data_IF_801379365543
#
_entry.id   IF_801379365543
#
_cell.length_a   1.000
_cell.length_b   1.000
_cell.length_c   1.000
_cell.angle_alpha   90.00
_cell.angle_beta   90.00
_cell.angle_gamma   90.00
#
_symmetry.space_group_name_H-M   'P 1'
#
loop_
_entity.id
_entity.type
_entity.pdbx_description
1 polymer ?
#
# COMPACT_ATOMS: atom_id res chain seq x y z
N UNK A 1 -25.82 -7.72 15.21
CA UNK A 1 -25.42 -6.20 14.80
C UNK A 1 -24.05 -6.11 15.09
N UNK A 2 -23.20 -6.10 14.17
CA UNK A 2 -21.76 -5.53 14.31
C UNK A 2 -21.59 -4.49 15.24
N UNK A 3 -20.73 -4.26 16.46
CA UNK A 3 -20.57 -3.07 17.09
C UNK A 3 -20.18 -1.87 16.05
N UNK A 4 -20.27 -0.67 16.07
CA UNK A 4 -19.63 0.25 14.98
C UNK A 4 -18.14 0.00 15.57
N UNK A 5 -17.31 1.05 14.33
CA UNK A 5 -16.07 1.20 14.52
C UNK A 5 -15.47 2.35 15.48
N UNK A 6 -15.07 2.19 17.11
CA UNK A 6 -14.90 3.16 17.60
C UNK A 6 -13.63 4.11 16.65
N UNK A 7 -13.78 5.37 16.33
CA UNK A 7 -12.78 6.22 16.92
C UNK A 7 -12.30 7.54 17.30
N UNK A 8 -11.44 7.55 17.88
CA UNK A 8 -10.43 8.32 18.61
C UNK A 8 -10.63 9.72 18.69
N UNK A 9 -10.90 10.45 19.44
CA UNK A 9 -11.04 12.00 19.94
C UNK A 9 -10.23 12.47 20.83
N UNK A 10 -8.88 12.88 19.98
CA UNK A 10 -8.21 14.26 21.09
C UNK A 10 -8.68 15.66 20.72
N UNK A 11 -8.70 16.32 21.85
CA UNK A 11 -8.86 17.81 21.98
C UNK A 11 -7.47 18.67 22.16
N UNK A 12 -7.28 19.49 21.90
CA UNK A 12 -6.33 20.25 22.22
C UNK A 12 -6.56 21.48 23.49
N UNK A 13 -5.52 21.76 24.42
CA UNK A 13 -6.18 22.27 25.81
C UNK A 13 -6.84 23.31 25.97
N UNK A 14 -7.65 23.97 24.98
CA UNK A 14 -8.42 25.41 24.71
C UNK A 14 -8.44 26.65 24.63
N UNK A 15 -7.00 26.80 24.39
CA UNK A 15 -6.34 28.18 24.44
C UNK A 15 -6.99 29.01 23.51
N UNK A 16 -7.90 28.79 22.56
CA UNK A 16 -9.35 29.51 21.69
C UNK A 16 -10.18 29.01 21.94
N UNK A 17 -10.84 30.42 23.04
CA UNK A 17 -12.38 30.16 23.72
C UNK A 17 -12.88 30.63 21.91
N UNK A 18 -13.23 30.78 21.04
CA UNK A 18 -13.59 30.98 19.63
C UNK A 18 -14.06 29.64 19.25
N UNK A 19 -13.32 28.53 19.66
CA UNK A 19 -13.28 27.10 19.14
C UNK A 19 -14.57 26.28 19.20
N UNK A 20 -15.58 26.23 18.90
CA UNK A 20 -16.61 25.09 19.22
C UNK A 20 -15.96 23.82 18.88
N UNK A 21 -14.99 22.98 19.65
CA UNK A 21 -15.22 21.77 19.71
C UNK A 21 -16.58 21.00 19.26
N UNK A 22 -17.44 21.05 20.10
CA UNK A 22 -19.04 20.20 19.84
C UNK A 22 -19.20 20.24 18.93
N UNK A 23 -19.39 21.32 18.08
CA UNK A 23 -20.72 21.51 16.52
C UNK A 23 -19.11 21.03 16.02
N UNK A 24 -18.09 20.82 15.89
CA UNK A 24 -17.55 20.43 14.82
C UNK A 24 -17.29 19.02 14.62
N UNK A 25 -17.08 18.60 16.06
CA UNK A 25 -17.40 16.81 16.24
C UNK A 25 -18.55 16.29 15.59
N UNK A 26 -19.73 17.21 16.39
CA UNK A 26 -21.45 16.48 15.48
C UNK A 26 -21.13 17.09 14.02
N UNK A 27 -20.28 17.89 13.54
CA UNK A 27 -20.72 17.89 11.65
C UNK A 27 -19.94 16.88 11.45
N UNK A 28 -18.47 16.19 12.20
CA UNK A 28 -17.78 15.07 11.42
C UNK A 28 -18.93 13.72 11.71
N UNK A 29 -19.50 13.50 12.99
CA UNK A 29 -20.08 12.95 12.96
C UNK A 29 -21.26 12.27 12.00
N UNK A 30 -21.94 13.74 11.55
CA UNK A 30 -22.94 13.65 10.47
C UNK A 30 -22.57 12.76 9.00
N UNK A 31 -20.88 12.92 8.84
CA UNK A 31 -20.73 12.26 7.76
C UNK A 31 -20.32 10.88 8.01
N UNK A 32 -20.21 10.30 9.49
CA UNK A 32 -19.77 8.77 9.32
C UNK A 32 -20.99 8.11 10.33
N UNK A 33 -22.04 7.76 10.06
CA UNK A 33 -23.55 7.77 10.62
C UNK A 33 -23.02 6.10 11.16
N UNK A 34 -21.85 5.04 10.14
CA UNK A 34 -21.01 4.05 10.71
C UNK A 34 -20.57 3.91 11.47
N UNK A 35 -20.05 4.97 11.92
CA UNK A 35 -18.43 5.10 13.35
C UNK A 35 -19.15 5.56 14.48
N UNK A 36 -19.08 5.41 15.41
CA UNK A 36 -18.78 5.38 17.01
C UNK A 36 -17.57 6.59 17.31
N UNK A 37 -17.71 8.03 17.60
CA UNK A 37 -16.52 8.90 18.01
C UNK A 37 -16.35 8.75 19.46
N UNK A 38 -15.41 7.91 20.22
CA UNK A 38 -15.20 8.60 21.58
C UNK A 38 -13.69 9.08 22.03
N UNK A 39 -13.47 9.17 23.22
CA UNK A 39 -12.46 10.02 23.52
C UNK A 39 -11.23 9.07 23.62
N UNK A 40 -10.46 9.33 22.93
CA UNK A 40 -8.97 8.52 22.58
C UNK A 40 -8.62 8.20 24.24
N UNK A 41 -8.25 7.54 24.21
CA UNK A 41 -7.50 7.14 25.47
C UNK A 41 -6.16 6.35 25.20
N UNK A 42 -4.91 6.79 26.04
CA UNK A 42 -3.90 6.10 25.98
C UNK A 42 -3.75 4.36 25.98
N UNK A 43 -2.99 3.97 25.37
CA UNK A 43 -2.45 2.09 24.60
C UNK A 43 -3.54 1.53 23.90
N UNK A 44 -5.14 2.27 24.11
CA UNK A 44 -6.20 1.83 23.52
C UNK A 44 -5.97 1.69 21.91
N UNK A 45 -6.26 0.86 21.62
CA UNK A 45 -5.89 0.60 19.28
C UNK A 45 -6.71 1.60 19.12
N UNK A 46 -7.01 2.81 17.97
CA UNK A 46 -8.30 3.28 17.22
C UNK A 46 -7.55 2.79 15.51
N UNK A 47 -8.94 2.04 15.07
CA UNK A 47 -8.62 2.51 13.22
C UNK A 47 -8.38 3.82 13.16
N UNK A 48 -8.64 4.67 13.80
CA UNK A 48 -8.57 6.21 12.96
C UNK A 48 -8.15 7.12 14.53
N UNK A 49 -7.47 8.59 14.52
CA UNK A 49 -7.73 9.66 15.54
C UNK A 49 -7.79 10.42 14.77
N UNK A 50 -9.09 10.99 15.48
CA UNK A 50 -9.08 12.74 15.26
C UNK A 50 -8.67 13.52 16.11
N UNK A 51 -7.81 14.61 15.89
CA UNK A 51 -7.20 15.41 16.65
C UNK A 51 -8.08 16.96 16.34
N UNK A 52 -9.00 17.38 17.42
CA UNK A 52 -9.26 18.79 17.01
C UNK A 52 -8.56 19.29 17.44
N UNK A 53 -8.07 20.74 17.42
CA UNK A 53 -7.34 21.99 17.40
C UNK A 53 -8.01 23.23 16.83
N UNK A 54 -7.93 23.89 18.19
CA UNK A 54 -9.18 25.13 18.06
C UNK A 54 -7.38 26.20 16.93
N UNK A 55 -6.28 25.78 16.76
CA UNK A 55 -5.90 26.45 16.23
C UNK A 55 -4.17 25.27 15.61
N UNK A 56 -3.33 26.21 14.25
CA UNK A 56 -2.37 25.09 13.79
C UNK A 56 -1.70 24.99 14.53
N UNK A 57 -1.19 25.08 15.41
CA UNK A 57 0.10 24.72 16.78
C UNK A 57 -0.04 23.12 17.38
N UNK A 58 -1.43 22.53 16.95
CA UNK A 58 -1.19 21.13 17.09
C UNK A 58 -0.49 21.02 18.28
N UNK A 59 -1.07 21.59 19.67
CA UNK A 59 -0.96 21.18 21.02
C UNK A 59 -1.41 20.14 21.42
N UNK A 60 -2.16 19.66 20.90
CA UNK A 60 -2.85 18.04 22.52
C UNK A 60 -1.62 17.12 21.59
N UNK A 61 -1.20 16.87 23.02
CA UNK A 61 -0.46 15.34 23.11
C UNK A 61 -0.71 13.80 22.41
N UNK A 62 -0.21 13.52 21.21
CA UNK A 62 -0.49 12.34 21.35
C UNK A 62 0.06 10.96 21.16
N UNK A 63 1.31 11.54 22.26
CA UNK A 63 2.27 10.54 21.89
C UNK A 63 1.76 8.76 22.77
N UNK A 64 1.10 8.77 23.45
CA UNK A 64 0.40 7.75 24.25
C UNK A 64 -0.95 7.00 23.51
N UNK A 65 -1.09 7.61 21.68
CA UNK A 65 -2.10 6.80 21.54
C UNK A 65 -1.58 6.04 20.26
N UNK A 66 -2.16 4.83 20.58
CA UNK A 66 -2.22 3.24 19.80
C UNK A 66 -2.90 3.13 18.34
N UNK A 67 -2.45 4.44 17.42
CA UNK A 67 -3.12 4.47 16.43
C UNK A 67 -2.23 4.13 14.86
N UNK A 68 -2.64 3.47 13.83
CA UNK A 68 -1.95 2.81 12.74
C UNK A 68 -1.42 4.27 12.17
N UNK A 69 0.06 3.81 10.97
CA UNK A 69 0.96 5.48 10.85
C UNK A 69 -0.19 6.30 9.65
N UNK A 70 -0.19 7.43 9.71
CA UNK A 70 -1.28 8.02 8.63
C UNK A 70 -3.25 8.16 9.30
N UNK A 71 -2.79 7.57 10.11
CA UNK A 71 -4.44 7.28 10.64
C UNK A 71 -4.71 8.82 11.79
N UNK A 72 -3.56 9.70 12.35
CA UNK A 72 -3.74 10.49 13.05
C UNK A 72 -4.05 11.87 12.26
N UNK A 73 -5.47 12.14 12.63
CA UNK A 73 -5.77 13.16 11.13
C UNK A 73 -6.16 14.17 12.31
N UNK A 74 -5.52 15.57 12.30
CA UNK A 74 -5.80 16.79 12.39
C UNK A 74 -6.73 17.47 11.79
N UNK A 75 -7.61 18.23 12.52
CA UNK A 75 -8.50 19.05 12.41
C UNK A 75 -7.83 20.37 12.95
N UNK A 76 -7.94 21.65 12.18
CA UNK A 76 -8.39 23.29 12.72
C UNK A 76 -9.56 23.57 12.22
N UNK A 77 -9.58 24.57 13.94
CA UNK A 77 -11.50 24.96 13.64
C UNK A 77 -11.83 25.96 12.68
N UNK A 78 -10.98 26.23 12.01
CA UNK A 78 -10.82 27.25 10.36
C UNK A 78 -10.56 26.37 9.22
N UNK A 79 -10.95 25.23 9.29
CA UNK A 79 -10.61 24.41 7.96
C UNK A 79 -11.93 23.86 7.21
N UNK A 80 -11.85 23.49 6.14
CA UNK A 80 -12.91 22.90 5.43
C UNK A 80 -12.46 21.58 5.94
N UNK A 81 -13.89 20.59 6.48
CA UNK A 81 -13.77 19.63 6.39
C UNK A 81 -13.81 18.43 5.41
N UNK A 82 -14.54 18.55 4.84
CA UNK A 82 -14.28 17.87 3.49
C UNK A 82 -13.18 16.82 3.32
N UNK A 83 -11.95 17.53 3.56
CA UNK A 83 -10.47 17.43 3.01
C UNK A 83 -10.35 15.95 4.42
N UNK A 84 -10.77 16.75 5.32
CA UNK A 84 -10.47 15.69 6.91
C UNK A 84 -11.42 14.53 6.78
N UNK A 85 -12.87 14.87 6.52
CA UNK A 85 -13.84 13.81 6.24
C UNK A 85 -13.16 12.73 5.12
N UNK A 86 -12.13 13.10 3.96
CA UNK A 86 -11.63 11.90 2.90
C UNK A 86 -10.65 11.31 3.50
N UNK A 87 -9.71 12.22 4.35
CA UNK A 87 -8.60 11.12 4.70
C UNK A 87 -9.30 10.30 6.02
N UNK A 88 -10.62 10.70 6.36
CA UNK A 88 -10.76 9.52 7.80
C UNK A 88 -11.87 8.64 7.25
N UNK A 89 -12.19 8.98 6.38
CA UNK A 89 -12.93 7.46 5.69
C UNK A 89 -12.23 6.44 4.53
N UNK A 90 -11.19 7.40 4.45
CA UNK A 90 -10.18 6.25 3.63
C UNK A 90 -9.22 4.99 4.76
N UNK A 91 -9.28 6.07 6.05
CA UNK A 91 -8.68 5.55 7.59
C UNK A 91 -9.94 4.40 7.88
N UNK A 92 -11.22 4.55 7.80
CA UNK A 92 -11.54 3.71 7.81
C UNK A 92 -12.35 2.38 7.11
N UNK A 93 -12.19 2.78 6.34
CA UNK A 93 -12.00 1.71 5.32
C UNK A 93 -11.19 0.82 4.99
N UNK A 94 -10.30 0.84 5.89
CA UNK A 94 -9.11 -0.26 6.02
C UNK A 94 -8.35 -0.10 4.57
N UNK A 95 -7.39 -1.29 4.69
CA UNK A 95 -6.50 -0.98 3.34
C UNK A 95 -7.56 -1.70 2.13
N UNK A 96 -7.78 -1.18 1.48
CA UNK A 96 -9.40 -1.17 -0.06
C UNK A 96 -8.84 -3.17 -0.51
N UNK A 97 -8.76 -3.82 -0.39
CA UNK A 97 -8.67 -5.56 -0.72
C UNK A 97 -9.40 -5.56 -1.90
N UNK A 98 -8.60 -5.16 -3.21
CA UNK A 98 -9.30 -5.57 -4.62
C UNK A 98 -8.07 -6.39 -5.51
N UNK A 99 -8.61 -6.69 -6.57
CA UNK A 99 -8.31 -7.29 -8.05
C UNK A 99 -8.15 -6.41 -8.88
N UNK A 100 -7.00 -6.43 -9.44
CA UNK A 100 -6.78 -5.52 -11.11
C UNK A 100 -6.61 -6.50 -12.33
N UNK A 101 -7.49 -5.79 -13.36
CA UNK A 101 -7.55 -6.93 -14.09
C UNK A 101 -6.29 -6.18 -15.02
N UNK A 102 -5.67 -6.98 -16.62
CA UNK A 102 -5.37 -6.53 -16.96
C UNK A 102 -4.96 -5.10 -17.53
N UNK A 103 -6.01 -4.76 -17.99
CA UNK A 103 -6.10 -2.88 -18.51
C UNK A 103 -5.82 -2.44 -17.24
N UNK A 104 -5.83 -2.59 -16.21
CA UNK A 104 -5.75 -1.77 -14.62
C UNK A 104 -4.14 -1.82 -14.19
N UNK A 105 -3.82 -2.79 -14.28
CA UNK A 105 -2.32 -3.50 -14.36
C UNK A 105 -1.62 -2.07 -15.66
N UNK A 106 -1.98 -2.20 -16.52
CA UNK A 106 -1.64 -1.29 -17.58
C UNK A 106 -1.60 0.27 -17.34
N UNK A 107 -3.24 0.60 -16.63
CA UNK A 107 -2.74 1.83 -16.05
C UNK A 107 -1.72 2.65 -14.89
N UNK A 108 -1.67 1.80 -14.10
CA UNK A 108 -0.46 1.50 -13.01
C UNK A 108 0.78 1.52 -13.00
N UNK A 109 1.32 0.41 -13.92
CA UNK A 109 2.69 -0.11 -13.94
C UNK A 109 2.49 0.82 -15.23
N UNK A 110 4.22 1.40 -15.65
CA UNK A 110 4.44 2.24 -16.76
C UNK A 110 5.21 1.44 -17.73
N UNK A 111 5.30 0.09 -17.14
CA UNK A 111 5.81 -1.36 -18.04
C UNK A 111 5.16 -1.78 -19.33
N UNK A 112 5.81 -2.17 -20.11
CA UNK A 112 5.25 -2.53 -21.31
C UNK A 112 5.94 -3.87 -22.09
N UNK A 113 5.05 -4.63 -22.81
CA UNK A 113 6.18 -5.56 -23.44
C UNK A 113 6.81 -4.89 -24.37
N UNK A 114 7.89 -5.97 -24.46
CA UNK A 114 8.61 -7.03 -23.56
C UNK A 114 8.95 -6.88 -22.64
N UNK A 115 9.00 -5.78 -21.66
CA UNK A 115 8.85 -6.08 -20.25
C UNK A 115 7.80 -5.98 -19.18
N UNK A 116 6.95 -6.41 -19.63
CA UNK A 116 5.95 -6.40 -18.25
C UNK A 116 5.52 -7.98 -18.04
N UNK A 117 5.79 -8.03 -16.95
CA UNK A 117 5.92 -9.47 -16.16
C UNK A 117 4.77 -9.37 -15.05
N UNK A 118 3.46 -8.81 -15.44
CA UNK A 118 2.75 -9.01 -14.55
C UNK A 118 1.10 -8.84 -15.48
N UNK A 119 0.30 -9.82 -15.86
CA UNK A 119 -0.93 -10.14 -16.02
C UNK A 119 -1.74 -9.07 -15.58
N UNK A 120 -2.02 -9.96 -13.96
CA UNK A 120 -3.49 -9.23 -13.18
C UNK A 120 -2.78 -9.39 -12.01
N UNK A 121 -3.67 -8.73 -10.81
CA UNK A 121 -3.71 -8.90 -9.72
C UNK A 121 -4.86 -9.49 -9.06
N UNK A 122 -4.31 -11.11 -8.52
CA UNK A 122 -5.55 -11.45 -7.54
C UNK A 122 -5.92 -10.92 -6.54
N UNK A 123 -4.65 -9.92 -6.19
CA UNK A 123 -5.08 -9.45 -4.84
C UNK A 123 -4.28 -8.46 -4.63
N UNK A 124 -4.77 -7.57 -4.24
CA UNK A 124 -4.27 -6.06 -4.24
C UNK A 124 -4.26 -5.40 -2.37
N UNK A 125 -3.85 -5.60 -1.40
CA UNK A 125 -3.91 -4.18 -0.54
C UNK A 125 -2.68 -3.17 -0.56
N UNK A 126 -3.26 -2.04 -1.00
CA UNK A 126 -2.11 -0.66 -1.10
C UNK A 126 -1.51 -0.54 0.48
N UNK A 127 -0.06 -0.11 -0.37
CA UNK A 127 1.06 0.02 0.93
C UNK A 127 1.59 -1.09 1.66
N UNK A 128 0.53 -2.50 1.49
CA UNK A 128 0.96 -3.82 2.54
C UNK A 128 1.71 -4.83 1.52
N UNK A 129 0.70 -5.29 0.63
CA UNK A 129 1.07 -6.46 -0.26
C UNK A 129 0.11 -6.77 -1.66
N UNK A 130 1.04 -7.20 -2.15
CA UNK A 130 -0.16 -7.80 -3.56
C UNK A 130 0.07 -9.21 -3.94
N UNK A 131 -0.90 -9.66 -4.64
CA UNK A 131 -0.74 -11.32 -5.38
C UNK A 131 -1.03 -10.78 -6.34
N UNK A 132 -0.16 -11.36 -7.99
CA UNK A 132 -0.58 -11.25 -8.97
C UNK A 132 -0.42 -12.78 -9.76
N UNK A 133 -0.37 -12.75 -11.03
CA UNK A 133 0.32 -13.68 -12.30
C UNK A 133 0.84 -13.55 -13.15
N UNK A 134 1.87 -14.40 -14.04
CA UNK A 134 2.68 -13.99 -14.65
C UNK A 134 3.07 -15.21 -15.21
N UNK A 135 2.44 -15.45 -16.42
CA UNK A 135 2.44 -16.37 -18.09
C UNK A 135 3.51 -16.17 -18.71
N UNK A 136 4.68 -17.35 -18.00
CA UNK A 136 5.75 -17.31 -19.15
C UNK A 136 5.58 -17.78 -20.62
N UNK A 137 4.80 -16.76 -21.29
CA UNK A 137 4.75 -17.01 -23.34
C UNK A 137 5.91 -17.35 -23.64
N UNK A 138 5.77 -18.80 -23.94
CA UNK A 138 6.76 -19.39 -24.85
C UNK A 138 7.92 -18.19 -26.11
N UNK A 139 7.03 -17.39 -26.49
CA UNK A 139 7.23 -16.88 -27.34
C UNK A 139 8.13 -15.41 -27.05
N UNK A 140 8.54 -15.64 -25.64
CA UNK A 140 9.61 -14.30 -24.58
C UNK A 140 10.84 -14.24 -25.45
N UNK A 141 11.27 -12.83 -25.59
CA UNK A 141 12.31 -13.08 -27.01
C UNK A 141 13.48 -13.54 -25.73
N UNK A 142 13.68 -13.43 -24.29
CA UNK A 142 14.77 -14.03 -23.33
C UNK A 142 15.24 -15.49 -23.92
N UNK A 143 13.78 -16.12 -24.32
CA UNK A 143 13.64 -17.77 -24.47
C UNK A 143 14.46 -18.44 -25.21
N UNK A 144 14.55 -17.85 -26.20
CA UNK A 144 15.21 -18.30 -27.63
C UNK A 144 16.97 -18.06 -27.24
N UNK A 145 16.84 -17.38 -26.23
CA UNK A 145 18.75 -17.30 -25.47
C UNK A 145 19.06 -18.09 -24.65
N UNK A 146 18.12 -18.42 -24.19
CA UNK A 146 18.57 -18.87 -22.49
C UNK A 146 17.34 -19.80 -22.24
N UNK A 147 17.58 -21.27 -22.79
CA UNK A 147 18.93 -21.67 -23.54
C UNK A 147 18.69 -21.95 -24.92
N UNK A 148 18.93 -22.00 -26.09
CA UNK A 148 18.62 -22.66 -27.42
C UNK A 148 19.00 -24.42 -26.92
N UNK A 149 17.41 -25.01 -27.07
CA UNK A 149 16.85 -26.47 -26.91
C UNK A 149 16.71 -26.80 -25.05
N UNK A 150 16.99 -26.27 -24.36
CA UNK A 150 16.40 -25.98 -23.26
C UNK A 150 16.11 -24.74 -22.78
N UNK A 151 15.24 -24.17 -23.25
CA UNK A 151 14.72 -22.68 -22.32
C UNK A 151 14.50 -23.15 -20.70
N UNK A 152 14.63 -21.86 -20.78
CA UNK A 152 14.32 -21.69 -19.12
C UNK A 152 14.25 -20.07 -18.57
N UNK A 153 13.16 -19.78 -18.01
CA UNK A 153 13.19 -18.43 -17.98
C UNK A 153 14.46 -18.04 -17.06
N UNK A 154 14.97 -16.43 -17.24
CA UNK A 154 16.04 -15.86 -16.53
C UNK A 154 15.67 -15.41 -15.32
N UNK A 155 16.65 -15.85 -14.12
CA UNK A 155 16.10 -15.75 -12.72
C UNK A 155 15.63 -14.14 -12.70
N UNK A 156 16.46 -13.54 -13.35
CA UNK A 156 16.70 -12.09 -13.74
C UNK A 156 14.98 -11.24 -13.97
N UNK A 157 14.66 -11.87 -14.55
CA UNK A 157 13.12 -11.59 -15.05
C UNK A 157 11.79 -11.74 -13.90
N UNK A 158 12.51 -13.18 -13.21
CA UNK A 158 11.20 -13.81 -12.03
C UNK A 158 11.90 -12.78 -10.52
N UNK A 159 12.82 -12.00 -10.84
CA UNK A 159 13.12 -10.65 -9.96
C UNK A 159 12.43 -9.47 -10.04
N UNK A 160 12.22 -9.39 -11.66
CA UNK A 160 12.20 -8.42 -12.33
C UNK A 160 10.40 -8.23 -12.22
N UNK A 161 9.59 -9.06 -12.14
CA UNK A 161 8.80 -9.78 -12.10
C UNK A 161 7.82 -9.06 -10.75
N UNK A 162 8.79 -9.79 -9.89
CA UNK A 162 8.25 -9.74 -7.82
C UNK A 162 8.47 -8.06 -8.01
N UNK A 163 9.60 -7.78 -8.19
CA UNK A 163 9.53 -5.88 -8.38
C UNK A 163 8.65 -5.44 -8.77
N UNK A 164 8.06 -5.27 -9.95
CA UNK A 164 6.71 -4.90 -10.67
C UNK A 164 5.73 -4.76 -9.48
N UNK A 165 5.55 -6.75 -9.34
CA UNK A 165 4.20 -6.51 -8.27
C UNK A 165 4.84 -5.73 -6.98
N UNK A 166 5.53 -5.72 -6.44
CA UNK A 166 5.73 -4.78 -5.59
C UNK A 166 5.25 -2.90 -6.17
N UNK A 167 5.20 -2.86 -6.81
CA UNK A 167 5.56 -1.54 -7.92
C UNK A 167 3.39 -1.26 -7.36
N UNK A 168 2.88 -2.42 -8.36
CA UNK A 168 1.74 -1.80 -8.30
C UNK A 168 1.18 -2.02 -6.41
N UNK A 169 1.71 -2.11 -5.50
CA UNK A 169 1.54 -2.02 -3.87
C UNK A 169 1.92 -0.53 -3.78
N UNK A 170 2.83 -0.50 -4.09
CA UNK A 170 3.64 1.46 -3.88
C UNK A 170 2.67 2.49 -4.74
N UNK A 171 2.38 2.20 -6.21
CA UNK A 171 2.31 3.12 -7.05
C UNK A 171 0.64 3.40 -7.10
N UNK A 172 -0.08 2.39 -6.13
CA UNK A 172 -1.77 2.89 -5.30
C UNK A 172 -1.46 3.31 -4.35
N UNK A 173 -0.57 3.82 -3.91
CA UNK A 173 -0.98 4.70 -3.03
C UNK A 173 -0.84 6.38 -3.66
N UNK A 174 -1.59 6.87 -3.11
CA UNK A 174 -1.56 8.41 -3.44
C UNK A 174 0.07 9.30 -3.58
N UNK A 175 0.41 9.28 -2.86
CA UNK A 175 2.01 9.94 -2.55
C UNK A 175 2.93 9.25 -3.60
N UNK A 176 2.64 7.83 -4.60
CA UNK A 176 3.41 6.99 -5.56
C UNK A 176 2.87 7.19 -6.55
N UNK A 177 1.52 7.67 -6.82
CA UNK A 177 0.27 7.50 -8.41
C UNK A 177 1.42 8.32 -9.39
N UNK A 178 1.20 7.65 -10.12
CA UNK A 178 1.93 8.27 -11.33
C UNK A 178 3.67 8.32 -11.72
N UNK A 179 3.81 7.68 -10.68
CA UNK A 179 5.81 7.97 -10.21
C UNK A 179 6.20 6.69 -10.97
N UNK A 180 7.45 7.19 -11.60
CA UNK A 180 8.14 5.82 -12.17
C UNK A 180 9.47 4.78 -11.14
N UNK A 181 8.98 3.61 -10.47
CA UNK A 181 9.44 2.75 -9.97
C UNK A 181 11.08 2.84 -10.35
N UNK A 182 11.67 2.83 -9.80
CA UNK A 182 13.53 2.75 -10.06
C UNK A 182 13.85 1.35 -9.67
N UNK A 183 14.85 0.32 -10.11
CA UNK A 183 15.31 -0.93 -9.42
C UNK A 183 16.90 -0.07 -8.74
N UNK A 184 16.87 -0.04 -7.23
CA UNK A 184 17.57 0.45 -6.40
C UNK A 184 18.93 -0.80 -6.28
N UNK A 185 18.36 -2.16 -5.65
CA UNK A 185 19.43 -2.95 -5.73
C UNK A 185 18.51 -4.27 -5.22
N UNK A 186 18.77 -5.18 -4.86
CA UNK A 186 18.60 -6.69 -4.27
C UNK A 186 19.72 -6.49 -3.29
N UNK A 187 18.72 -7.01 -1.78
CA UNK A 187 19.03 -7.62 -1.09
C UNK A 187 19.39 -9.00 -0.80
N UNK A 188 18.44 -9.66 -1.52
CA UNK A 188 18.54 -11.15 -1.12
C UNK A 188 17.92 -11.94 -2.63
N UNK A 189 18.26 -12.82 -2.99
CA UNK A 189 17.86 -13.80 -4.28
C UNK A 189 18.11 -14.83 -4.39
N UNK A 190 17.30 -15.93 -4.05
CA UNK A 190 17.39 -17.68 -3.71
C UNK A 190 16.44 -17.95 -5.01
N UNK A 191 17.36 -18.75 -6.07
CA UNK A 191 16.40 -19.10 -6.79
C UNK A 191 16.26 -21.12 -6.47
N UNK A 192 14.91 -21.83 -6.11
CA UNK A 192 14.96 -23.13 -5.87
C UNK A 192 14.60 -23.92 -6.85
N UNK A 193 14.11 -23.39 -8.14
CA UNK A 193 13.43 -24.36 -9.24
C UNK A 193 13.30 -23.22 -10.71
N UNK A 194 13.54 -24.34 -11.87
CA UNK A 194 13.27 -23.99 -12.91
C UNK A 194 12.47 -23.26 -13.20
N UNK A 195 11.72 -22.17 -13.80
CA UNK A 195 11.02 -22.03 -14.53
C UNK A 195 10.47 -21.78 -15.92
N UNK A 196 10.01 -22.69 -16.70
CA UNK A 196 9.59 -23.19 -17.99
C UNK A 196 8.91 -22.44 -18.58
N UNK A 197 9.00 -22.48 -20.19
CA UNK A 197 8.22 -21.97 -21.12
C UNK A 197 6.62 -22.30 -20.54
N UNK A 198 5.48 -21.77 -20.55
CA UNK A 198 4.04 -22.19 -20.47
C UNK A 198 4.02 -22.26 -18.98
N UNK A 199 4.83 -22.36 -17.94
CA UNK A 199 4.41 -22.20 -16.42
C UNK A 199 3.49 -20.64 -16.19
N UNK A 200 3.00 -20.61 -15.48
CA UNK A 200 2.61 -19.40 -14.64
C UNK A 200 3.18 -19.31 -13.30
N UNK A 201 3.71 -18.27 -13.08
CA UNK A 201 4.32 -17.72 -11.71
C UNK A 201 2.53 -17.20 -10.85
N UNK A 202 3.20 -17.63 -9.67
CA UNK A 202 1.77 -16.78 -8.72
C UNK A 202 2.93 -16.19 -7.94
N UNK A 203 3.09 -15.00 -7.89
CA UNK A 203 3.70 -13.68 -7.55
C UNK A 203 3.24 -13.30 -6.03
N UNK A 204 3.71 -13.21 -4.69
CA UNK A 204 3.64 -12.18 -3.48
C UNK A 204 4.10 -11.55 -3.72
N UNK A 205 4.13 -10.36 -2.51
CA UNK A 205 4.83 -9.16 -2.57
C UNK A 205 4.27 -8.78 -1.59
N UNK A 206 5.54 -8.36 -0.46
CA UNK A 206 4.67 -7.38 1.10
C UNK A 206 5.64 -6.60 0.74
N UNK A 207 5.25 -5.27 1.88
CA UNK A 207 6.28 -4.13 2.00
C UNK A 207 7.07 -4.79 3.25
N UNK A 208 8.08 -4.35 3.53
CA UNK A 208 9.03 -4.43 4.39
C UNK A 208 9.35 -3.52 5.10
N UNK A 209 10.09 -2.35 4.17
CA UNK A 209 10.34 -0.97 5.08
C UNK A 209 9.75 0.04 3.89
N UNK A 210 9.90 1.13 4.49
CA UNK A 210 9.40 2.57 3.92
C UNK A 210 10.04 3.93 4.56
N UNK A 211 10.63 4.31 3.35
CA UNK A 211 11.68 5.79 4.06
C UNK A 211 11.18 7.17 2.87
N UNK A 212 9.35 7.11 3.41
CA UNK A 212 8.46 7.92 2.56
C UNK A 212 9.24 9.28 2.06
N UNK A 213 9.99 10.03 2.99
CA UNK A 213 10.75 11.50 2.68
C UNK A 213 11.69 11.25 1.40
N UNK A 214 12.60 9.98 1.02
CA UNK A 214 13.24 9.14 0.14
C UNK A 214 12.58 8.92 -1.30
N UNK A 215 11.25 8.44 -0.97
CA UNK A 215 10.48 7.38 -2.00
C UNK A 215 10.89 6.21 -1.92
N UNK A 216 11.66 5.59 -0.79
CA UNK A 216 12.34 4.35 -0.95
C UNK A 216 11.55 3.49 -0.32
N UNK A 217 11.43 2.22 -0.77
CA UNK A 217 10.81 1.08 -0.05
C UNK A 217 12.12 -0.42 -0.34
N UNK A 218 11.57 -1.21 0.71
CA UNK A 218 12.22 -2.38 0.63
C UNK A 218 10.89 -3.16 0.70
N UNK A 219 10.82 -4.57 -0.27
CA UNK A 219 9.97 -5.52 -0.42
C UNK A 219 10.56 -6.78 -0.66
N UNK A 220 9.64 -7.59 0.10
CA UNK A 220 9.63 -9.21 -0.39
C UNK A 220 9.15 -9.47 -1.78
N UNK A 221 9.79 -10.57 -2.27
CA UNK A 221 8.99 -10.70 -3.20
C UNK A 221 9.03 -12.84 -3.26
N UNK A 222 8.00 -13.68 -2.98
CA UNK A 222 7.96 -14.89 -3.29
C UNK A 222 7.04 -15.28 -4.65
N UNK A 223 7.68 -16.22 -5.33
CA UNK A 223 7.68 -16.34 -6.58
C UNK A 223 6.98 -18.42 -6.23
N UNK A 224 5.95 -18.71 -6.79
CA UNK A 224 5.49 -19.82 -6.23
C UNK A 224 4.98 -20.46 -8.38
N UNK A 225 5.20 -21.53 -8.83
CA UNK A 225 5.21 -22.41 -10.04
C UNK A 225 4.17 -23.75 -8.98
N UNK A 226 2.75 -23.79 -9.82
CA UNK A 226 2.31 -24.85 -9.90
C UNK A 226 2.62 -25.18 -8.22
N UNK A 227 1.92 -24.25 -7.24
CA UNK A 227 1.94 -24.39 -5.81
C UNK A 227 3.64 -24.33 -5.25
N UNK A 228 4.32 -24.44 -5.48
CA UNK A 228 5.60 -24.54 -5.24
C UNK A 228 6.75 -23.17 -4.89
N UNK A 229 7.37 -23.00 -4.02
CA UNK A 229 8.63 -22.07 -4.12
C UNK A 229 9.41 -22.10 -4.80
N UNK A 230 9.32 -21.12 -6.07
CA UNK A 230 10.35 -21.36 -6.80
C UNK A 230 11.77 -20.51 -6.59
N UNK A 231 10.93 -19.24 -6.34
CA UNK A 231 12.00 -18.24 -6.01
C UNK A 231 11.70 -16.92 -4.81
N UNK A 232 12.63 -17.06 -3.79
CA UNK A 232 12.30 -15.44 -3.08
C UNK A 232 13.79 -14.43 -3.20
N UNK A 233 12.66 -13.47 -3.12
CA UNK A 233 13.64 -12.05 -3.29
C UNK A 233 13.32 -11.10 -2.52
N UNK A 234 14.54 -9.92 -1.99
CA UNK A 234 14.18 -8.89 -0.99
C UNK A 234 14.67 -7.54 -1.93
N UNK A 235 14.16 -7.08 -2.83
CA UNK A 235 14.07 -5.60 -3.23
C UNK A 235 14.05 -4.16 -3.02
N UNK A 236 15.10 -3.69 -3.55
CA UNK A 236 14.87 -1.91 -2.70
C UNK A 236 14.45 -1.45 -4.54
N UNK A 237 13.17 -0.12 -4.05
CA UNK A 237 13.03 0.54 -5.02
C UNK A 237 12.48 1.71 -4.76
N UNK A 238 12.69 2.44 -5.62
CA UNK A 238 12.80 3.90 -5.78
C UNK A 238 11.41 4.56 -6.31
N UNK A 239 10.69 5.23 -5.78
CA UNK A 239 9.35 6.15 -6.52
C UNK A 239 9.79 7.35 -6.90
N UNK A 240 10.44 7.59 -8.06
CA UNK A 240 10.57 8.98 -8.60
C UNK A 240 9.30 9.78 -10.07
#
# INVERSE_FOLDING_TARGET
>A
MADKPEIGLRYCGGCNSRYDRVALVKRLESFFPEATFVGAEEGKSYPAVVVACGCSSRCANVSGLAVPMGRLIYLNGGEDLLPARDRLRRALEGPAVRSLCREEVLRILPHRPPMLFVDEAIRLVPGVEAATTFYVDPALPALSGHFPGDPVLPGVYTVEAAAQTADLLLLTLDRYAGKTPLFMGIRKANFRKKILPGDTLEIHADLLEEREELGLAVCRGQIFVRGELAADVEVRLAMR
#
